data_IF_280607309339
#
_entry.id   IF_280607309339
#
_cell.length_a   1.000
_cell.length_b   1.000
_cell.length_c   1.000
_cell.angle_alpha   90.00
_cell.angle_beta   90.00
_cell.angle_gamma   90.00
#
_symmetry.space_group_name_H-M   'P 1'
#
loop_
_entity.id
_entity.type
_entity.pdbx_description
1 polymer ?
#
# COMPACT_ATOMS: atom_id res chain seq x y z
N UNK A 1 9.96 -12.95 25.75
CA UNK A 1 9.68 -13.53 25.11
C UNK A 1 10.38 -13.75 23.88
N UNK A 2 11.57 -14.80 24.08
CA UNK A 2 12.31 -14.65 22.76
C UNK A 2 12.45 -16.12 21.62
N UNK A 3 11.91 -16.09 20.57
CA UNK A 3 11.91 -17.47 20.13
C UNK A 3 13.31 -17.69 19.08
N UNK A 4 13.26 -19.20 19.48
CA UNK A 4 14.96 -19.57 19.50
C UNK A 4 15.06 -19.59 17.90
N UNK A 5 15.95 -19.13 16.86
CA UNK A 5 16.35 -19.02 15.39
C UNK A 5 15.74 -17.52 15.26
N UNK A 6 14.87 -16.63 15.57
CA UNK A 6 14.36 -15.56 15.20
C UNK A 6 15.42 -14.70 15.42
N UNK A 7 16.27 -13.93 14.67
CA UNK A 7 17.09 -13.06 14.89
C UNK A 7 16.52 -11.41 14.73
N UNK A 8 15.38 -11.47 14.27
CA UNK A 8 14.63 -10.20 13.74
C UNK A 8 13.34 -10.28 13.75
N UNK A 9 12.16 -9.02 13.83
CA UNK A 9 11.00 -9.26 13.80
C UNK A 9 10.74 -7.82 13.37
N UNK A 10 9.84 -7.59 12.20
CA UNK A 10 9.42 -6.56 11.71
C UNK A 10 8.00 -6.57 11.42
N UNK A 11 6.80 -5.71 12.12
CA UNK A 11 5.58 -5.46 12.25
C UNK A 11 4.84 -5.41 10.61
N UNK A 12 4.10 -5.84 10.42
CA UNK A 12 3.25 -5.60 8.65
C UNK A 12 1.75 -5.82 9.32
N UNK A 13 1.01 -4.64 8.54
CA UNK A 13 -0.21 -5.39 8.41
C UNK A 13 -0.76 -5.92 7.02
N UNK A 14 -1.19 -6.74 7.10
CA UNK A 14 -1.72 -7.84 5.76
C UNK A 14 -3.58 -7.91 5.78
N UNK A 15 -4.30 -7.46 4.89
CA UNK A 15 -5.63 -7.56 5.14
C UNK A 15 -5.90 -7.26 3.35
N UNK A 16 -7.50 -7.80 2.92
CA UNK A 16 -7.97 -7.40 1.89
C UNK A 16 -8.94 -6.30 1.66
N UNK A 17 -8.88 -5.40 1.27
CA UNK A 17 -10.03 -4.62 1.61
C UNK A 17 -11.17 -4.38 -0.12
N UNK A 18 -12.25 -4.34 1.01
CA UNK A 18 -13.32 -5.13 0.13
C UNK A 18 -13.39 -3.66 -0.39
N UNK A 19 -13.23 -3.47 -1.70
CA UNK A 19 -14.19 -2.65 -2.96
C UNK A 19 -15.67 -3.07 -2.87
N UNK A 20 -16.63 -2.29 -2.17
CA UNK A 20 -18.11 -2.47 -2.40
C UNK A 20 -18.96 -1.90 -3.32
N UNK A 21 -18.46 -1.22 -4.55
CA UNK A 21 -18.97 -0.32 -5.75
C UNK A 21 -19.41 -1.67 -7.04
N UNK A 22 -18.17 -2.99 -6.24
CA UNK A 22 -18.36 -3.93 -7.77
C UNK A 22 -17.28 -5.55 -7.18
N UNK A 23 -17.22 -5.51 -5.75
CA UNK A 23 -17.48 -6.84 -5.25
C UNK A 23 -15.55 -7.16 -5.37
N UNK A 24 -14.90 -6.33 -5.64
CA UNK A 24 -13.54 -6.84 -5.86
C UNK A 24 -12.60 -6.33 -4.86
N UNK A 25 -12.06 -7.33 -4.45
CA UNK A 25 -10.61 -7.35 -3.48
C UNK A 25 -9.22 -6.94 -3.73
N UNK A 26 -8.71 -6.02 -2.95
CA UNK A 26 -7.49 -5.99 -3.13
C UNK A 26 -6.69 -5.88 -2.12
N UNK A 27 -5.34 -6.80 -2.32
CA UNK A 27 -4.55 -6.72 -0.95
C UNK A 27 -4.14 -5.44 -0.15
N UNK A 28 -4.18 -5.05 0.42
CA UNK A 28 -3.59 -3.90 1.51
C UNK A 28 -2.42 -4.55 2.39
N UNK A 29 -0.85 -3.41 1.86
CA UNK A 29 -0.39 -3.70 2.83
C UNK A 29 0.07 -2.36 3.63
N UNK A 30 -0.35 -3.11 4.71
CA UNK A 30 0.46 -1.37 5.83
C UNK A 30 1.97 -1.73 5.98
N UNK A 31 2.79 -0.70 6.39
CA UNK A 31 4.13 -0.91 6.32
C UNK A 31 4.86 0.29 6.90
N UNK A 32 5.53 -0.11 8.01
CA UNK A 32 6.07 0.95 8.81
C UNK A 32 7.37 1.68 7.41
N UNK A 33 7.44 2.89 7.31
CA UNK A 33 8.05 3.06 6.20
C UNK A 33 9.49 3.89 7.27
N UNK A 34 9.42 4.04 7.92
CA UNK A 34 10.61 4.40 9.23
C UNK A 34 11.61 3.46 9.60
N UNK A 35 11.01 1.91 9.39
CA UNK A 35 12.08 0.90 9.79
C UNK A 35 12.95 0.36 8.76
N UNK A 36 14.19 0.33 9.04
CA UNK A 36 15.36 -0.05 8.03
C UNK A 36 15.25 -1.13 7.19
N UNK A 37 14.62 -1.73 8.06
CA UNK A 37 14.25 -3.13 7.19
C UNK A 37 13.54 -3.38 6.16
N UNK A 38 12.07 -2.64 6.43
CA UNK A 38 10.89 -2.47 5.53
C UNK A 38 11.48 -1.56 4.18
N UNK A 39 12.11 -0.66 4.69
CA UNK A 39 12.88 0.15 3.58
C UNK A 39 13.72 -0.42 2.41
N UNK A 40 14.60 -1.39 3.07
CA UNK A 40 15.42 -2.40 2.11
C UNK A 40 14.57 -3.73 1.24
N UNK A 41 13.23 -3.88 2.05
CA UNK A 41 12.92 -5.25 1.34
C UNK A 41 12.03 -4.45 0.08
N UNK A 42 11.16 -3.06 0.16
CA UNK A 42 10.69 -1.76 -0.94
C UNK A 42 11.85 -1.72 -1.35
N UNK A 43 12.81 -1.53 -1.41
CA UNK A 43 13.95 -0.38 -2.14
C UNK A 43 13.45 -0.14 -3.43
N UNK A 44 13.54 -1.50 -4.38
CA UNK A 44 13.12 -1.25 -5.94
C UNK A 44 11.82 -0.71 -5.72
N UNK A 45 10.86 -0.87 -4.97
CA UNK A 45 9.39 -0.43 -5.39
C UNK A 45 9.62 1.13 -5.15
N UNK A 46 10.20 1.41 -4.17
CA UNK A 46 10.19 2.67 -3.45
C UNK A 46 11.28 4.02 -3.94
N UNK A 47 12.55 3.29 -4.43
CA UNK A 47 13.41 4.18 -5.32
C UNK A 47 12.68 5.33 -5.75
N UNK A 48 12.29 5.48 -6.52
CA UNK A 48 12.06 6.57 -7.37
C UNK A 48 11.12 7.72 -6.36
N UNK A 49 10.78 7.03 -4.86
CA UNK A 49 9.74 8.05 -3.75
C UNK A 49 10.72 8.56 -3.17
N UNK A 50 10.17 10.40 -2.81
CA UNK A 50 10.63 10.95 -1.31
C UNK A 50 9.97 9.98 -0.22
N UNK A 51 10.53 9.06 0.45
CA UNK A 51 9.78 8.46 1.56
C UNK A 51 8.88 10.09 2.54
N UNK A 52 10.06 11.04 3.04
CA UNK A 52 9.48 12.07 3.45
C UNK A 52 8.04 12.55 2.81
N UNK A 53 7.95 12.99 1.74
CA UNK A 53 6.85 13.55 0.79
C UNK A 53 6.20 12.73 0.94
N UNK A 54 6.08 11.16 1.17
CA UNK A 54 5.38 10.47 0.75
C UNK A 54 4.38 10.22 1.84
N UNK A 55 5.16 10.60 3.31
CA UNK A 55 4.15 10.41 4.66
C UNK A 55 4.06 11.51 5.00
N UNK A 56 4.40 12.91 4.54
CA UNK A 56 3.49 14.11 4.74
C UNK A 56 2.20 13.88 4.59
N UNK A 57 1.37 13.35 3.56
CA UNK A 57 0.12 13.32 3.84
C UNK A 57 -0.46 11.63 3.69
N UNK A 58 -1.96 11.44 3.22
CA UNK A 58 -2.51 10.38 2.99
C UNK A 58 -1.74 10.14 1.36
N UNK A 59 -1.24 9.14 0.99
CA UNK A 59 -0.52 8.48 0.12
C UNK A 59 -0.57 6.96 0.16
N UNK A 60 -0.65 6.68 -1.10
CA UNK A 60 -0.98 4.96 -1.46
C UNK A 60 0.10 4.73 -2.68
N UNK A 61 0.88 3.86 -2.85
CA UNK A 61 1.52 3.00 -3.49
C UNK A 61 0.59 1.76 -4.63
N UNK A 62 0.32 2.17 -5.66
CA UNK A 62 -0.38 0.48 -6.19
C UNK A 62 0.43 0.34 -7.77
N UNK A 63 -0.32 -1.43 -7.53
CA UNK A 63 0.07 -2.33 -8.88
C UNK A 63 -0.91 -1.70 -10.26
N UNK A 64 -0.19 -2.08 -11.17
CA UNK A 64 -1.43 -1.45 -12.33
C UNK A 64 -2.66 -2.10 -12.57
N UNK A 65 -2.93 -2.95 -12.00
CA UNK A 65 -4.07 -3.93 -11.85
C UNK A 65 -5.02 -3.08 -10.91
N UNK A 66 -4.71 -2.68 -9.74
CA UNK A 66 -5.31 -1.52 -8.73
C UNK A 66 -6.03 -0.37 -9.74
N UNK A 67 -4.21 0.51 -10.19
CA UNK A 67 -5.13 1.09 -11.08
C UNK A 67 -5.86 1.60 -12.21
N UNK A 68 -5.51 0.35 -13.13
CA UNK A 68 -6.58 -0.08 -14.39
C UNK A 68 -8.17 -0.03 -13.46
N UNK A 69 -8.58 -0.64 -12.61
CA UNK A 69 -9.63 -0.77 -11.82
C UNK A 69 -10.55 0.50 -10.99
N UNK A 70 -9.05 1.95 -10.52
CA UNK A 70 -9.57 2.64 -9.84
C UNK A 70 -9.89 3.99 -11.32
N UNK A 71 -8.89 3.52 -12.42
CA UNK A 71 -9.78 4.53 -13.77
C UNK A 71 -10.80 4.20 -14.31
N UNK A 72 -11.29 2.54 -13.97
CA UNK A 72 -12.63 2.47 -15.00
C UNK A 72 -13.69 2.68 -14.20
N UNK A 73 -13.31 3.30 -12.55
CA UNK A 73 -14.40 3.66 -11.65
C UNK A 73 -14.14 5.30 -11.19
N UNK A 74 -13.05 5.89 -12.55
CA UNK A 74 -13.12 7.11 -12.24
C UNK A 74 -12.14 7.86 -11.14
N UNK A 75 -11.67 7.16 -10.33
CA UNK A 75 -10.52 7.32 -9.76
C UNK A 75 -9.27 7.49 -10.02
N UNK A 76 -8.64 8.60 -10.61
CA UNK A 76 -7.67 8.86 -11.37
C UNK A 76 -6.42 9.53 -10.96
N UNK A 77 -6.81 9.99 -9.71
CA UNK A 77 -5.88 11.18 -8.94
C UNK A 77 -6.47 10.46 -7.01
N UNK A 78 -6.76 10.29 -7.04
CA UNK A 78 -7.20 10.13 -5.26
C UNK A 78 -8.21 8.98 -5.14
N UNK A 79 -8.53 8.32 -4.58
CA UNK A 79 -9.49 7.05 -4.07
C UNK A 79 -10.15 8.04 -2.46
N UNK A 80 -11.45 7.32 -2.37
CA UNK A 80 -12.02 7.22 -1.32
C UNK A 80 -11.63 6.39 -0.26
N UNK A 81 -10.78 6.50 0.42
CA UNK A 81 -10.33 5.05 1.54
C UNK A 81 -11.45 4.89 2.30
N UNK A 82 -12.17 3.93 2.79
CA UNK A 82 -12.39 3.57 3.78
C UNK A 82 -11.87 3.04 4.97
N UNK A 83 -11.36 3.76 6.24
CA UNK A 83 -10.32 3.30 7.12
C UNK A 83 -10.83 1.79 8.13
N UNK A 84 -10.14 0.91 8.67
CA UNK A 84 -10.81 0.13 9.38
C UNK A 84 -11.86 0.58 10.53
N UNK A 85 -11.73 2.25 11.38
CA UNK A 85 -12.76 2.48 11.65
C UNK A 85 -13.81 3.40 11.22
N UNK A 86 -14.49 3.15 9.95
CA UNK A 86 -15.27 3.23 9.06
C UNK A 86 -15.47 4.76 9.02
N UNK A 87 -13.68 5.22 8.89
CA UNK A 87 -14.25 6.84 8.19
C UNK A 87 -13.39 6.85 6.90
N UNK A 88 -14.05 7.91 5.85
CA UNK A 88 -13.74 8.11 4.62
C UNK A 88 -12.64 8.44 4.78
N UNK A 89 -11.54 8.93 3.64
CA UNK A 89 -9.99 9.62 3.60
C UNK A 89 -9.86 9.33 2.41
N UNK A 90 -9.30 10.95 1.76
CA UNK A 90 -8.62 10.77 0.24
C UNK A 90 -7.64 10.71 0.33
N UNK A 91 -6.83 9.48 -0.15
CA UNK A 91 -5.82 8.96 -0.38
C UNK A 91 -5.30 9.01 -1.95
N UNK A 92 -4.04 9.93 -1.54
CA UNK A 92 -3.45 10.30 -2.88
C UNK A 92 -2.37 9.16 -3.97
N UNK A 93 -2.82 8.40 -5.06
CA UNK A 93 -1.82 7.97 -5.66
C UNK A 93 -0.58 7.85 -6.04
N UNK A 94 0.21 8.04 -5.48
CA UNK A 94 1.46 8.63 -4.94
C UNK A 94 2.98 7.83 -6.65
N UNK A 95 2.56 6.57 -6.55
CA UNK A 95 3.31 5.59 -7.49
C UNK A 95 2.65 4.59 -7.72
N UNK A 96 2.91 4.22 -9.52
CA UNK A 96 2.14 3.56 -9.76
C UNK A 96 3.44 2.06 -9.66
N UNK A 97 3.29 1.11 -9.28
CA UNK A 97 4.62 -0.04 -9.66
C UNK A 97 4.24 -0.85 -10.81
N UNK A 98 5.14 -0.84 -11.57
CA UNK A 98 5.55 -1.42 -13.02
C UNK A 98 4.59 -2.72 -12.97
N UNK A 99 4.09 -2.81 -14.50
CA UNK A 99 3.88 -4.46 -14.37
C UNK A 99 4.75 -5.55 -14.75
N UNK A 100 5.99 -5.59 -14.80
CA UNK A 100 7.25 -6.40 -14.92
C UNK A 100 7.64 -6.41 -13.56
N UNK A 101 7.28 -5.28 -12.29
CA UNK A 101 7.86 -5.79 -10.93
C UNK A 101 7.10 -6.74 -10.70
N UNK A 102 6.99 -8.26 -10.43
CA UNK A 102 6.79 -9.77 -10.01
C UNK A 102 5.01 -9.39 -10.04
N UNK A 103 4.29 -10.83 -10.34
CA UNK A 103 2.91 -10.59 -10.31
C UNK A 103 1.82 -10.55 -9.43
N UNK A 104 2.48 -10.71 -8.15
CA UNK A 104 1.59 -10.50 -6.70
C UNK A 104 1.85 -8.72 -6.41
N UNK A 105 2.44 -7.51 -7.28
CA UNK A 105 2.11 -6.64 -7.09
C UNK A 105 1.06 -5.56 -7.54
N UNK A 106 0.47 -6.97 -8.72
CA UNK A 106 -0.23 -5.80 -9.49
C UNK A 106 -1.21 -5.61 -9.25
N UNK A 107 -2.40 -6.01 -8.01
CA UNK A 107 -3.28 -6.32 -7.14
C UNK A 107 -2.87 -5.89 -5.82
N UNK A 108 -1.74 -5.29 -5.06
CA UNK A 108 -1.42 -4.49 -4.51
C UNK A 108 -1.95 -3.01 -3.95
N UNK A 109 -2.02 -2.50 -2.83
CA UNK A 109 -2.09 -1.15 -2.33
C UNK A 109 -0.72 -1.29 -1.11
N UNK A 110 -0.21 -0.79 -1.45
CA UNK A 110 0.65 -0.10 0.33
C UNK A 110 0.85 1.12 0.53
N UNK A 111 0.47 0.76 1.55
CA UNK A 111 0.28 2.14 2.34
C UNK A 111 1.00 2.61 3.78
N UNK A 112 1.17 3.85 4.46
CA UNK A 112 1.99 3.58 5.58
C UNK A 112 0.75 3.09 6.58
N UNK A 113 1.66 2.09 7.43
CA UNK A 113 0.64 1.49 8.46
C UNK A 113 -0.07 2.41 9.62
N UNK A 114 0.00 3.13 9.81
CA UNK A 114 -0.59 4.07 10.64
C UNK A 114 -2.29 4.73 9.93
N UNK A 115 -2.36 4.31 8.63
CA UNK A 115 -3.79 4.40 7.92
C UNK A 115 -4.54 2.78 7.60
N UNK A 116 -4.50 2.05 7.97
CA UNK A 116 -4.76 0.87 7.57
C UNK A 116 -4.75 -0.02 8.80
#
# INVERSE_FOLDING_TARGET
FDIYGVTKVTPRVYGRYFFRPKSKSFLIMGIDFFEEESQKNLENLIEDIDVKAFLTGNNMIIGEGVKEYLKNNFYYKNYKFMTPKGKFIDVKIAKIVPKETRLLANDMIIMPIDLV
#
